data_IF_250467968803
#
_entry.id   IF_250467968803
#
_cell.length_a   1.000
_cell.length_b   1.000
_cell.length_c   1.000
_cell.angle_alpha   90.00
_cell.angle_beta   90.00
_cell.angle_gamma   90.00
#
_symmetry.space_group_name_H-M   'P 1'
#
loop_
_entity.id
_entity.type
_entity.pdbx_description
1 polymer ?
#
# COMPACT_ATOMS: atom_id res chain seq x y z
N UNK A 1 28.77 22.02 13.50
CA UNK A 1 28.16 23.36 12.74
C UNK A 1 29.07 23.14 11.33
N UNK A 2 28.67 22.92 10.16
CA UNK A 2 28.89 23.26 8.93
C UNK A 2 28.86 23.72 8.21
N UNK A 3 29.41 24.80 7.91
CA UNK A 3 29.31 26.19 6.86
C UNK A 3 29.50 25.20 5.28
N UNK A 4 29.12 25.46 4.41
CA UNK A 4 29.33 24.90 3.20
C UNK A 4 29.48 26.32 1.90
N UNK A 5 30.69 26.39 1.38
CA UNK A 5 31.13 27.55 0.58
C UNK A 5 29.92 28.33 -0.44
N UNK A 6 29.14 27.60 -0.65
CA UNK A 6 27.84 28.18 -1.31
C UNK A 6 27.37 29.25 -0.51
N UNK A 7 27.38 28.92 1.21
CA UNK A 7 26.82 29.73 1.92
C UNK A 7 25.51 29.21 2.61
N UNK A 8 25.11 28.05 2.61
CA UNK A 8 24.61 27.12 3.66
C UNK A 8 24.92 26.81 4.70
N UNK A 9 24.26 26.97 5.74
CA UNK A 9 24.76 26.63 7.48
C UNK A 9 24.11 25.43 7.92
N UNK A 10 24.76 24.41 8.24
CA UNK A 10 24.14 23.51 9.23
C UNK A 10 24.91 23.48 10.72
N UNK A 11 23.72 23.47 11.61
CA UNK A 11 24.21 23.29 13.33
C UNK A 11 22.82 22.23 13.94
N UNK A 12 24.08 21.30 14.31
CA UNK A 12 22.64 19.80 14.62
C UNK A 12 23.46 19.01 15.03
N UNK A 13 23.27 17.69 15.13
CA UNK A 13 23.36 16.71 15.34
C UNK A 13 23.91 15.83 14.60
N UNK A 14 24.62 14.95 13.84
CA UNK A 14 25.23 14.23 13.36
C UNK A 14 25.70 12.29 13.79
N UNK A 15 24.90 12.09 12.86
CA UNK A 15 25.41 10.58 12.81
C UNK A 15 25.07 9.90 11.54
N UNK A 16 26.69 8.91 11.76
CA UNK A 16 27.33 8.38 10.11
C UNK A 16 27.38 9.07 8.87
N UNK A 17 28.07 10.22 9.65
CA UNK A 17 28.34 11.50 8.61
C UNK A 17 27.44 12.27 8.09
N UNK A 18 25.59 11.89 8.54
CA UNK A 18 24.48 12.49 7.99
C UNK A 18 23.93 13.24 8.72
N UNK A 19 23.42 14.17 8.90
CA UNK A 19 22.44 14.93 9.36
C UNK A 19 21.18 14.22 10.09
N UNK A 20 21.51 14.50 11.90
CA UNK A 20 20.77 13.23 12.78
C UNK A 20 20.04 14.23 13.62
N UNK A 21 18.78 13.62 14.30
CA UNK A 21 18.63 14.62 15.61
C UNK A 21 18.13 15.92 15.60
N UNK A 22 18.36 16.40 16.50
CA UNK A 22 18.11 18.13 16.71
C UNK A 22 19.07 18.96 15.30
N UNK A 23 18.59 19.99 14.47
CA UNK A 23 19.25 20.38 13.70
C UNK A 23 18.63 21.77 13.16
N UNK A 24 19.39 22.99 12.98
CA UNK A 24 18.79 24.05 11.98
C UNK A 24 20.02 23.90 10.73
N UNK A 25 18.99 24.59 9.73
CA UNK A 25 19.78 24.50 8.74
C UNK A 25 19.18 26.15 7.80
N UNK A 26 20.26 26.62 7.66
CA UNK A 26 20.02 27.80 6.79
C UNK A 26 20.72 28.05 4.96
N UNK A 27 19.70 28.40 4.62
CA UNK A 27 19.67 28.35 3.18
C UNK A 27 20.68 30.10 3.24
N UNK A 28 21.36 29.85 1.88
CA UNK A 28 22.04 31.54 1.65
C UNK A 28 21.03 32.38 1.33
N UNK A 29 20.03 32.10 0.47
CA UNK A 29 18.67 33.07 -0.01
C UNK A 29 17.08 33.04 1.14
N UNK A 30 17.78 33.19 2.79
CA UNK A 30 17.14 33.28 3.83
C UNK A 30 16.21 32.12 4.31
N UNK A 31 16.16 30.89 3.38
CA UNK A 31 15.20 29.93 3.96
C UNK A 31 16.00 29.48 5.42
N UNK A 32 15.10 28.91 5.91
CA UNK A 32 15.36 28.23 7.36
C UNK A 32 14.43 27.05 8.07
N UNK A 33 15.30 26.10 8.55
CA UNK A 33 14.85 24.85 8.59
C UNK A 33 15.08 24.45 10.45
N UNK A 34 14.17 24.89 11.39
CA UNK A 34 14.54 23.85 12.73
C UNK A 34 14.01 22.69 13.13
N UNK A 35 14.12 22.00 13.45
CA UNK A 35 13.75 20.58 13.77
C UNK A 35 14.45 19.04 13.31
N UNK A 36 13.72 18.27 13.49
CA UNK A 36 14.45 16.69 13.69
C UNK A 36 14.79 16.38 12.13
N UNK A 37 16.18 15.42 12.13
CA UNK A 37 16.55 15.20 11.28
C UNK A 37 16.75 13.62 11.38
N UNK A 38 16.46 13.08 9.93
CA UNK A 38 16.83 11.37 10.00
C UNK A 38 17.49 11.72 8.71
N UNK A 39 18.89 10.97 8.46
CA UNK A 39 19.84 10.71 7.35
C UNK A 39 19.46 11.76 6.48
N UNK A 40 20.23 13.05 6.99
CA UNK A 40 19.76 13.60 5.51
C UNK A 40 18.67 14.61 5.37
N UNK A 41 17.12 13.95 6.10
CA UNK A 41 16.04 14.18 5.29
C UNK A 41 15.68 15.21 6.36
N UNK A 42 14.72 16.18 6.88
CA UNK A 42 13.65 16.69 6.98
C UNK A 42 12.61 15.14 7.85
N UNK A 43 12.69 15.74 9.03
CA UNK A 43 11.72 14.18 9.60
C UNK A 43 10.78 14.79 11.28
N UNK A 44 9.82 13.96 11.73
CA UNK A 44 9.64 14.38 12.98
C UNK A 44 9.18 16.03 12.80
N UNK A 45 8.98 16.47 14.07
CA UNK A 45 8.63 17.69 14.39
C UNK A 45 9.65 18.46 13.22
N UNK A 46 9.23 19.80 12.98
CA UNK A 46 9.93 20.97 12.74
C UNK A 46 9.45 22.26 12.18
N UNK A 47 10.25 23.66 12.45
CA UNK A 47 9.79 24.72 11.58
C UNK A 47 10.47 24.94 10.23
N UNK A 48 9.85 25.32 8.94
CA UNK A 48 10.64 25.71 7.98
C UNK A 48 9.60 27.22 7.53
N UNK A 49 10.61 28.26 7.88
CA UNK A 49 10.32 29.61 7.93
C UNK A 49 11.00 30.13 6.58
N UNK A 50 10.26 30.33 5.17
CA UNK A 50 10.72 30.75 3.81
C UNK A 50 11.24 32.22 4.03
N UNK A 51 12.54 32.60 3.20
CA UNK A 51 12.80 34.10 2.71
C UNK A 51 11.58 34.73 2.53
N UNK A 52 10.70 34.31 1.62
CA UNK A 52 9.12 35.05 1.29
C UNK A 52 8.40 35.74 3.12
N UNK A 53 8.96 35.05 3.72
CA UNK A 53 7.89 35.39 5.27
C UNK A 53 6.77 34.01 5.36
N UNK A 54 6.61 33.05 4.53
CA UNK A 54 6.27 32.07 4.61
C UNK A 54 6.28 31.24 5.82
N UNK A 55 5.45 30.32 6.68
CA UNK A 55 6.21 29.55 7.89
C UNK A 55 4.95 27.91 7.70
N UNK A 56 6.28 27.29 7.91
CA UNK A 56 5.00 25.67 8.05
C UNK A 56 5.94 25.76 9.21
N UNK A 57 4.77 24.96 10.43
CA UNK A 57 5.11 24.51 11.79
C UNK A 57 4.20 22.69 11.97
N UNK A 58 5.16 21.85 12.19
CA UNK A 58 4.10 20.36 12.25
C UNK A 58 5.30 19.43 11.66
N UNK A 59 4.55 18.64 11.44
CA UNK A 59 5.47 17.04 10.95
C UNK A 59 5.83 16.60 10.12
N UNK A 60 7.53 16.69 9.55
CA UNK A 60 8.05 16.21 8.77
C UNK A 60 8.22 15.03 8.11
N UNK A 61 8.26 13.93 7.27
CA UNK A 61 8.83 12.80 6.80
C UNK A 61 9.22 12.95 5.08
N UNK A 62 10.95 12.81 5.52
CA UNK A 62 11.39 12.75 3.69
C UNK A 62 11.74 13.87 3.51
N UNK A 63 11.98 14.78 4.10
CA UNK A 63 11.67 16.24 3.30
C UNK A 63 10.38 17.00 2.99
N UNK A 64 9.35 16.29 3.10
CA UNK A 64 8.01 16.56 2.64
C UNK A 64 7.16 16.91 4.08
N UNK A 65 6.05 17.74 3.87
CA UNK A 65 5.32 18.39 4.73
C UNK A 65 4.56 16.93 5.17
N UNK A 66 3.80 16.54 6.29
CA UNK A 66 3.44 15.24 6.63
C UNK A 66 2.73 15.88 8.07
N UNK A 67 1.54 14.51 8.55
CA UNK A 67 0.89 14.56 10.04
C UNK A 67 0.08 16.06 9.92
N UNK A 68 0.33 16.41 11.36
CA UNK A 68 -0.21 17.60 11.59
C UNK A 68 0.51 18.81 11.56
N UNK A 69 0.22 19.93 11.14
CA UNK A 69 1.04 21.27 10.85
C UNK A 69 -0.09 22.22 10.45
N UNK A 70 0.44 23.60 10.79
CA UNK A 70 0.21 24.73 10.50
C UNK A 70 1.18 25.53 9.20
N UNK A 71 0.03 25.93 8.45
CA UNK A 71 1.04 26.80 7.68
C UNK A 71 0.43 28.08 7.54
N UNK A 72 1.68 29.19 8.00
CA UNK A 72 1.48 30.44 8.38
C UNK A 72 1.87 31.29 6.82
N UNK A 73 0.97 31.95 5.32
CA UNK A 73 1.46 32.92 4.99
C UNK A 73 1.97 34.29 5.67
N UNK A 74 2.93 34.54 4.47
CA UNK A 74 3.30 36.18 5.11
C UNK A 74 2.00 37.23 5.00
N UNK A 75 1.26 36.89 4.63
CA UNK A 75 0.05 37.91 4.97
C UNK A 75 -0.56 37.64 6.53
N UNK A 76 -0.13 36.39 7.15
CA UNK A 76 -0.99 36.29 8.25
C UNK A 76 -1.74 35.01 8.13
N UNK A 77 -2.33 34.89 7.29
CA UNK A 77 -3.25 33.90 6.85
C UNK A 77 -2.63 32.45 7.42
N UNK A 78 -3.59 31.95 8.27
CA UNK A 78 -3.17 30.50 8.49
C UNK A 78 -3.85 28.95 8.24
N UNK A 79 -3.16 28.10 7.94
CA UNK A 79 -4.45 27.17 7.39
C UNK A 79 -3.70 25.82 8.31
N UNK A 80 -4.20 24.96 8.77
CA UNK A 80 -4.00 24.01 9.89
C UNK A 80 -4.86 22.84 9.69
N UNK A 81 -3.93 21.87 9.68
CA UNK A 81 -4.67 20.66 9.49
C UNK A 81 -3.56 19.03 9.47
N UNK A 82 -4.49 18.32 8.48
CA UNK A 82 -3.29 17.32 8.07
C UNK A 82 -2.64 17.51 6.83
N UNK A 83 -1.22 16.84 7.13
CA UNK A 83 -0.26 17.38 5.46
C UNK A 83 -0.13 15.84 5.00
N UNK A 84 -0.37 15.67 3.73
CA UNK A 84 0.63 14.39 3.24
C UNK A 84 1.46 14.76 2.09
N UNK A 85 2.79 14.62 2.38
CA UNK A 85 4.14 14.24 0.57
C UNK A 85 3.59 16.01 0.47
N UNK A 86 3.19 17.11 1.08
CA UNK A 86 3.06 18.84 1.16
C UNK A 86 1.58 18.83 0.56
N UNK A 87 0.55 18.12 0.62
CA UNK A 87 -0.35 18.14 0.15
C UNK A 87 -1.41 17.92 1.52
N UNK A 88 -2.28 19.39 1.27
CA UNK A 88 -3.20 19.75 2.64
C UNK A 88 -4.04 18.46 2.25
N UNK A 89 -4.36 17.92 3.41
CA UNK A 89 -5.81 16.64 3.24
C UNK A 89 -7.21 17.51 4.13
N UNK A 90 -6.83 18.19 4.81
CA UNK A 90 -7.77 18.74 5.41
C UNK A 90 -7.95 19.14 7.07
N UNK A 91 -8.77 19.23 7.34
CA UNK A 91 -8.42 19.63 9.05
C UNK A 91 -8.49 18.60 9.82
N UNK A 92 -8.30 17.90 10.93
CA UNK A 92 -8.64 16.77 11.76
C UNK A 92 -9.74 16.04 11.23
N UNK A 93 -11.06 16.60 11.12
CA UNK A 93 -12.23 16.10 11.82
C UNK A 93 -12.73 15.57 9.87
N UNK A 94 -12.09 16.59 8.68
CA UNK A 94 -11.91 16.14 7.57
C UNK A 94 -11.19 15.06 7.04
N UNK A 95 -10.03 14.94 7.39
CA UNK A 95 -8.96 13.80 7.74
C UNK A 95 -9.49 12.19 8.02
N UNK A 96 -10.18 12.54 9.07
CA UNK A 96 -10.88 11.31 9.59
C UNK A 96 -11.63 10.51 9.07
N UNK A 97 -13.06 11.71 8.00
CA UNK A 97 -13.91 11.39 7.43
C UNK A 97 -13.44 10.51 6.30
N UNK A 98 -12.23 11.04 5.96
CA UNK A 98 -11.50 10.40 4.38
C UNK A 98 -10.94 9.02 4.96
N UNK A 99 -10.33 8.95 6.16
CA UNK A 99 -9.73 7.66 6.19
C UNK A 99 -11.22 6.50 6.32
N UNK A 100 -12.24 7.07 7.30
CA UNK A 100 -13.06 6.06 7.34
C UNK A 100 -13.75 5.96 6.09
N UNK A 101 -13.72 6.29 4.88
CA UNK A 101 -14.69 6.01 3.47
C UNK A 101 -13.23 5.40 2.83
N UNK A 102 -11.94 5.53 2.96
CA UNK A 102 -10.72 4.78 2.55
C UNK A 102 -10.75 3.47 2.89
N UNK A 103 -11.15 3.32 4.14
CA UNK A 103 -11.21 1.80 4.93
C UNK A 103 -11.93 1.54 4.32
N UNK A 104 -13.57 1.82 4.30
CA UNK A 104 -14.77 1.26 3.70
C UNK A 104 -14.50 0.77 2.03
N UNK A 105 -14.29 1.37 1.37
CA UNK A 105 -13.67 1.07 0.49
C UNK A 105 -12.75 0.33 -0.20
N UNK A 106 -11.62 0.05 0.99
CA UNK A 106 -10.14 -1.15 0.67
C UNK A 106 -11.32 -2.62 1.35
N UNK A 107 -12.08 -2.29 2.27
CA UNK A 107 -12.95 -3.63 3.07
C UNK A 107 -14.10 -3.91 1.65
N UNK A 108 -14.71 -3.18 1.19
CA UNK A 108 -15.44 -3.66 -0.82
C UNK A 108 -14.85 -4.30 -1.22
N UNK A 109 -13.24 -3.44 -2.10
CA UNK A 109 -12.38 -3.67 -2.72
C UNK A 109 -11.85 -5.46 -2.49
N UNK A 110 -11.48 -5.62 -1.49
CA UNK A 110 -11.19 -6.68 -0.66
C UNK A 110 -12.43 -7.99 -0.54
N UNK A 111 -13.45 -7.97 -0.58
CA UNK A 111 -14.72 -8.37 -0.90
C UNK A 111 -15.13 -8.75 -2.24
N UNK A 112 -15.19 -7.83 -3.04
CA UNK A 112 -15.37 -7.80 -4.32
C UNK A 112 -14.42 -9.29 -5.09
N UNK A 113 -12.67 -8.47 -4.37
CA UNK A 113 -11.77 -9.58 -5.37
C UNK A 113 -12.28 -11.23 -4.72
N UNK A 114 -12.51 -11.35 -3.31
CA UNK A 114 -12.83 -12.16 -2.89
C UNK A 114 -14.03 -13.25 -3.60
N UNK A 115 -14.84 -12.41 -3.90
CA UNK A 115 -15.87 -12.95 -4.70
C UNK A 115 -15.58 -13.33 -6.17
N UNK A 116 -14.72 -12.52 -6.05
CA UNK A 116 -14.44 -12.97 -8.05
C UNK A 116 -13.11 -14.01 -7.84
N UNK A 117 -12.48 -14.27 -7.13
CA UNK A 117 -11.91 -15.55 -6.79
C UNK A 117 -12.80 -17.25 -6.54
N UNK A 118 -13.50 -16.75 -5.69
CA UNK A 118 -14.75 -17.65 -5.56
C UNK A 118 -15.19 -18.24 -6.84
N UNK A 119 -16.01 -16.86 -7.17
CA UNK A 119 -16.44 -17.49 -8.89
C UNK A 119 -15.46 -18.42 -10.19
N UNK A 120 -14.41 -17.32 -10.26
CA UNK A 120 -13.32 -18.08 -10.83
C UNK A 120 -12.87 -19.50 -10.74
N UNK A 121 -13.06 -19.87 -9.02
CA UNK A 121 -12.96 -21.20 -8.15
C UNK A 121 -14.12 -22.28 -9.19
N UNK A 122 -15.01 -21.70 -8.99
CA UNK A 122 -16.51 -22.73 -9.24
C UNK A 122 -16.48 -22.94 -10.44
N UNK A 123 -16.51 -21.76 -11.49
CA UNK A 123 -16.34 -21.96 -12.82
C UNK A 123 -15.27 -23.23 -13.07
N UNK A 124 -14.29 -23.28 -12.90
CA UNK A 124 -13.21 -24.14 -12.93
C UNK A 124 -13.56 -25.14 -12.33
N UNK A 125 -14.00 -25.41 -11.49
CA UNK A 125 -14.82 -26.95 -10.83
C UNK A 125 -16.68 -27.16 -11.65
N UNK A 126 -17.11 -26.60 -12.07
CA UNK A 126 -18.04 -26.83 -13.52
C UNK A 126 -17.44 -26.99 -14.57
N UNK A 127 -16.50 -26.55 -14.94
CA UNK A 127 -15.90 -27.42 -16.65
C UNK A 127 -15.53 -28.41 -16.01
N UNK A 128 -14.76 -29.08 -14.96
CA UNK A 128 -13.78 -30.29 -14.61
C UNK A 128 -15.24 -31.07 -14.51
N UNK A 129 -16.25 -30.63 -13.81
CA UNK A 129 -17.29 -31.70 -13.47
C UNK A 129 -17.97 -31.43 -14.88
N UNK A 130 -18.11 -31.01 -16.03
CA UNK A 130 -18.56 -31.28 -17.38
C UNK A 130 -17.68 -32.50 -17.36
N UNK A 131 -16.51 -31.75 -17.76
CA UNK A 131 -15.56 -32.92 -18.41
C UNK A 131 -15.41 -34.17 -18.02
N UNK A 132 -15.34 -34.45 -16.81
CA UNK A 132 -15.83 -36.04 -16.21
C UNK A 132 -17.18 -36.52 -16.76
N UNK A 133 -17.99 -35.63 -16.77
CA UNK A 133 -19.29 -36.53 -17.14
C UNK A 133 -19.45 -36.72 -18.68
N UNK A 134 -18.92 -36.09 -19.79
CA UNK A 134 -18.69 -35.86 -21.03
C UNK A 134 -17.71 -37.63 -21.28
N UNK A 135 -16.73 -36.91 -20.42
CA UNK A 135 -16.14 -38.21 -20.52
C UNK A 135 -16.07 -40.08 -19.92
N UNK A 136 -17.58 -40.18 -19.13
CA UNK A 136 -17.82 -40.96 -18.50
C UNK A 136 -19.18 -41.71 -19.52
N UNK A 137 -19.85 -40.89 -20.35
CA UNK A 137 -20.65 -40.92 -20.94
C UNK A 137 -19.73 -41.79 -22.54
N UNK A 138 -18.93 -41.04 -23.14
CA UNK A 138 -18.64 -41.47 -23.99
C UNK A 138 -17.97 -42.87 -23.88
N UNK A 139 -17.45 -43.54 -22.10
CA UNK A 139 -16.61 -44.68 -21.63
C UNK A 139 -18.37 -45.26 -21.57
N UNK A 140 -19.70 -45.27 -21.45
CA UNK A 140 -20.57 -46.22 -21.34
C UNK A 140 -20.82 -46.46 -22.37
N UNK A 141 -20.65 -45.47 -23.41
CA UNK A 141 -21.16 -46.08 -24.72
C UNK A 141 -20.14 -47.25 -25.19
N UNK A 142 -18.87 -47.22 -25.03
CA UNK A 142 -17.94 -47.85 -26.06
C UNK A 142 -17.76 -49.40 -25.09
N UNK A 143 -18.41 -49.34 -23.95
CA UNK A 143 -18.03 -50.77 -22.85
C UNK A 143 -19.59 -51.42 -22.95
N UNK A 144 -19.74 -52.56 -23.18
CA UNK A 144 -21.07 -53.14 -23.09
C UNK A 144 -21.10 -53.96 -21.56
N UNK A 145 -19.64 -54.04 -20.98
CA UNK A 145 -19.52 -55.37 -19.67
C UNK A 145 -19.71 -54.38 -18.67
N UNK A 146 -20.20 -54.65 -17.74
CA UNK A 146 -21.06 -54.08 -15.97
C UNK A 146 -19.42 -53.65 -15.30
N UNK A 147 -18.63 -55.34 -15.51
CA UNK A 147 -17.31 -54.88 -14.60
C UNK A 147 -16.67 -53.76 -14.80
N UNK A 148 -16.22 -53.52 -16.01
CA UNK A 148 -15.35 -52.26 -16.66
C UNK A 148 -15.67 -51.00 -16.05
N UNK A 149 -17.30 -51.05 -16.18
CA UNK A 149 -17.68 -49.57 -15.61
C UNK A 149 -18.09 -49.43 -14.56
N UNK A 150 -17.82 -50.64 -13.77
CA UNK A 150 -17.59 -49.98 -11.96
C UNK A 150 -16.34 -49.83 -11.61
N UNK A 151 -15.32 -50.34 -12.38
CA UNK A 151 -13.98 -49.57 -12.16
C UNK A 151 -13.62 -48.56 -12.76
N UNK A 152 -14.08 -47.99 -13.70
CA UNK A 152 -14.23 -46.81 -14.09
C UNK A 152 -14.80 -45.57 -13.31
N UNK A 153 -16.03 -45.82 -13.10
CA UNK A 153 -16.78 -45.05 -12.33
C UNK A 153 -16.20 -45.29 -10.90
N UNK A 154 -15.43 -46.15 -10.35
CA UNK A 154 -14.35 -45.42 -9.03
C UNK A 154 -13.03 -44.62 -8.90
N UNK A 155 -12.53 -44.97 -10.35
CA UNK A 155 -11.37 -44.54 -10.91
C UNK A 155 -12.08 -42.53 -10.87
N UNK A 156 -13.07 -42.83 -11.30
CA UNK A 156 -13.86 -41.05 -11.93
C UNK A 156 -14.33 -40.24 -10.40
N UNK A 157 -14.54 -41.15 -9.40
CA UNK A 157 -15.09 -40.68 -8.00
C UNK A 157 -13.75 -40.12 -7.25
N UNK A 158 -12.20 -41.12 -7.43
CA UNK A 158 -11.30 -40.74 -6.68
C UNK A 158 -10.65 -39.46 -7.51
N UNK A 159 -10.73 -39.34 -9.19
CA UNK A 159 -10.46 -38.06 -9.59
C UNK A 159 -11.17 -36.64 -8.91
N UNK A 160 -12.62 -36.78 -8.53
CA UNK A 160 -13.26 -35.65 -8.21
C UNK A 160 -12.97 -35.22 -6.67
N UNK A 161 -12.44 -35.95 -5.83
CA UNK A 161 -11.48 -35.67 -4.51
C UNK A 161 -10.54 -35.14 -4.85
N UNK A 162 -9.51 -35.09 -5.75
CA UNK A 162 -8.52 -34.48 -5.81
C UNK A 162 -8.73 -32.56 -5.84
N UNK A 163 -7.55 -32.12 -5.35
CA UNK A 163 -7.60 -30.85 -5.47
C UNK A 163 -7.17 -30.37 -6.64
N UNK A 164 -7.20 -29.02 -7.16
CA UNK A 164 -6.65 -28.77 -8.77
C UNK A 164 -5.28 -28.39 -8.30
N UNK A 165 -4.30 -28.48 -7.10
CA UNK A 165 -2.85 -28.86 -7.39
C UNK A 165 -2.70 -30.04 -7.42
N UNK A 166 -2.89 -31.06 -6.75
CA UNK A 166 -2.88 -32.82 -6.77
C UNK A 166 -3.21 -33.12 -8.49
N UNK A 167 -4.30 -32.58 -9.33
CA UNK A 167 -4.62 -32.82 -10.26
C UNK A 167 -3.23 -32.35 -11.66
N UNK A 168 -2.60 -31.43 -11.39
CA UNK A 168 -1.27 -30.39 -11.90
C UNK A 168 -0.35 -31.59 -11.69
N UNK A 169 -0.08 -31.90 -10.48
CA UNK A 169 1.29 -32.90 -10.30
C UNK A 169 1.17 -34.34 -10.91
N UNK A 170 -0.14 -34.51 -10.83
CA UNK A 170 -0.13 -36.28 -11.91
C UNK A 170 -0.06 -36.07 -13.08
N UNK A 171 -0.27 -34.53 -13.99
CA UNK A 171 0.58 -34.81 -15.21
C UNK A 171 1.71 -34.43 -15.51
N UNK A 172 2.85 -33.95 -14.69
CA UNK A 172 4.07 -34.20 -14.56
C UNK A 172 4.97 -35.53 -14.77
#
# INVERSE_FOLDING_TARGET
TFTYADGYKYVGEWRDGKRHGQGTYTIANGNKYVGEWRDDTLHGQGTYTWASGNKYVGEWKNNKRHGQGTYTWASGRVKEGIWENDEYQGTEEEYEKILKNRKRAAEKLEAEKRAAKLAAERHKAELQAALVRCLYEDLDRITSDTAEKIVIKKCNLELQDLSTEDLMEAYD
#
